data_IF_647333627571
#
_entry.id   IF_647333627571
#
_cell.length_a   1.000
_cell.length_b   1.000
_cell.length_c   1.000
_cell.angle_alpha   90.00
_cell.angle_beta   90.00
_cell.angle_gamma   90.00
#
_symmetry.space_group_name_H-M   'P 1'
#
loop_
_entity.id
_entity.type
_entity.pdbx_description
1 polymer ?
2 non-polymer ?
3 water ?
#
# COMPACT_ATOMS: atom_id res chain seq x y z
N UNK A 1 24.12 -6.07 10.51
CA UNK A 1 22.62 -6.05 10.57
C UNK A 1 22.10 -7.07 11.57
N UNK A 2 20.98 -6.72 12.22
CA UNK A 2 20.36 -7.57 13.22
C UNK A 2 19.60 -8.76 12.64
N UNK A 3 19.49 -9.86 13.38
CA UNK A 3 18.77 -11.05 12.93
C UNK A 3 17.30 -10.74 12.67
N UNK A 4 16.71 -11.39 11.68
CA UNK A 4 15.34 -11.04 11.31
C UNK A 4 14.33 -11.35 12.39
N UNK A 5 13.37 -10.44 12.59
CA UNK A 5 12.24 -10.71 13.43
C UNK A 5 10.98 -10.33 12.70
N UNK A 6 9.88 -10.91 13.10
CA UNK A 6 8.60 -10.63 12.46
C UNK A 6 7.79 -9.69 13.32
N UNK A 7 7.60 -8.46 12.86
CA UNK A 7 6.77 -7.49 13.60
C UNK A 7 5.36 -8.06 13.83
N UNK A 8 4.78 -7.72 14.97
CA UNK A 8 3.47 -8.28 15.34
C UNK A 8 2.38 -8.05 14.30
N UNK A 9 2.47 -6.93 13.62
CA UNK A 9 1.49 -6.56 12.64
C UNK A 9 1.46 -7.49 11.45
N UNK A 10 2.65 -8.01 11.10
CA UNK A 10 2.76 -8.92 9.94
C UNK A 10 2.03 -10.21 10.27
N UNK A 11 2.15 -10.70 11.51
CA UNK A 11 1.41 -11.90 11.91
C UNK A 11 -0.07 -11.60 12.09
N UNK A 12 -0.40 -10.42 12.60
CA UNK A 12 -1.81 -10.04 12.84
C UNK A 12 -2.65 -10.08 11.55
N UNK A 13 -2.04 -9.71 10.42
CA UNK A 13 -2.77 -9.74 9.17
C UNK A 13 -2.58 -11.04 8.40
N UNK A 14 -2.07 -12.07 9.07
CA UNK A 14 -2.04 -13.44 8.57
C UNK A 14 -1.31 -13.58 7.21
N UNK A 15 -0.16 -12.91 7.13
CA UNK A 15 0.65 -12.93 5.94
C UNK A 15 1.57 -14.13 5.85
N UNK A 16 2.32 -14.47 6.90
CA UNK A 16 3.31 -15.55 6.73
C UNK A 16 2.77 -16.85 6.15
N UNK A 17 1.57 -17.25 6.50
CA UNK A 17 1.06 -18.49 5.91
C UNK A 17 0.72 -18.44 4.41
N UNK A 18 0.74 -17.26 3.81
CA UNK A 18 0.45 -17.12 2.41
C UNK A 18 1.70 -17.37 1.57
N UNK A 19 2.86 -17.14 2.17
CA UNK A 19 4.07 -17.06 1.38
C UNK A 19 4.36 -18.33 0.57
N UNK A 20 3.88 -19.47 1.05
CA UNK A 20 4.02 -20.75 0.36
C UNK A 20 3.31 -20.69 -0.97
N UNK A 21 2.24 -19.90 -1.07
CA UNK A 21 1.49 -19.74 -2.31
C UNK A 21 2.18 -18.67 -3.13
N UNK A 22 2.34 -17.50 -2.51
CA UNK A 22 3.13 -16.44 -3.12
C UNK A 22 3.59 -15.48 -2.06
N UNK A 23 4.80 -14.93 -2.24
CA UNK A 23 5.27 -13.84 -1.41
C UNK A 23 5.15 -12.49 -2.12
N UNK A 24 4.42 -12.48 -3.24
CA UNK A 24 4.28 -11.25 -4.02
C UNK A 24 5.24 -11.20 -5.22
N UNK A 25 6.18 -12.13 -5.31
CA UNK A 25 7.18 -12.10 -6.43
C UNK A 25 6.67 -12.58 -7.79
N UNK A 26 5.44 -12.35 -8.10
CA UNK A 26 4.89 -12.60 -9.41
C UNK A 26 5.23 -11.34 -10.22
N UNK A 27 5.95 -11.51 -11.31
CA UNK A 27 6.62 -10.38 -11.98
C UNK A 27 5.76 -9.24 -12.49
N UNK A 28 4.52 -9.50 -12.83
CA UNK A 28 3.61 -8.47 -13.29
C UNK A 28 3.20 -7.48 -12.18
N UNK A 29 3.39 -7.86 -10.90
CA UNK A 29 2.88 -7.04 -9.80
C UNK A 29 3.93 -6.07 -9.27
N UNK A 30 3.57 -4.79 -9.19
CA UNK A 30 4.31 -3.78 -8.48
C UNK A 30 3.40 -2.98 -7.59
N UNK A 31 3.95 -2.53 -6.46
CA UNK A 31 3.24 -1.67 -5.55
C UNK A 31 3.95 -0.30 -5.56
N UNK A 32 3.21 0.75 -5.87
CA UNK A 32 3.76 2.13 -5.86
C UNK A 32 3.43 2.78 -4.54
N UNK A 33 4.44 3.30 -3.88
CA UNK A 33 4.32 3.90 -2.55
C UNK A 33 4.66 5.36 -2.69
N UNK A 34 3.67 6.20 -2.54
CA UNK A 34 3.81 7.65 -2.73
C UNK A 34 4.05 8.25 -1.37
N UNK A 35 5.29 8.67 -1.13
CA UNK A 35 5.67 9.01 0.23
C UNK A 35 6.92 9.89 0.22
N UNK A 36 7.73 9.83 1.29
CA UNK A 36 8.93 10.69 1.40
C UNK A 36 10.18 10.16 0.65
N UNK A 37 10.05 9.08 -0.10
CA UNK A 37 11.16 8.44 -0.80
C UNK A 37 11.59 7.17 -0.11
N UNK A 38 12.71 6.60 -0.49
CA UNK A 38 13.14 5.32 0.08
C UNK A 38 14.65 5.28 0.25
N UNK A 39 15.12 4.63 1.30
CA UNK A 39 16.54 4.34 1.45
C UNK A 39 16.80 3.19 0.50
N UNK A 40 17.07 3.51 -0.76
CA UNK A 40 17.05 2.54 -1.86
C UNK A 40 18.07 1.42 -1.73
N UNK A 41 19.13 1.62 -0.95
CA UNK A 41 20.16 0.57 -0.83
C UNK A 41 20.12 -0.13 0.51
N UNK A 42 19.06 0.11 1.26
CA UNK A 42 18.90 -0.61 2.52
C UNK A 42 18.97 -2.10 2.27
N UNK A 43 19.79 -2.83 3.01
CA UNK A 43 19.98 -4.24 2.71
C UNK A 43 18.71 -5.05 2.82
N UNK A 44 17.76 -4.56 3.63
CA UNK A 44 16.52 -5.30 3.78
C UNK A 44 15.44 -4.84 2.79
N UNK A 45 15.78 -3.89 1.91
CA UNK A 45 14.85 -3.46 0.88
C UNK A 45 15.35 -3.55 -0.56
N UNK A 46 16.65 -3.41 -0.76
CA UNK A 46 17.12 -2.98 -2.06
C UNK A 46 16.68 -3.86 -3.24
N UNK A 47 16.72 -5.16 -3.06
CA UNK A 47 16.43 -6.05 -4.13
C UNK A 47 14.97 -5.97 -4.58
N UNK A 48 14.11 -5.43 -3.73
CA UNK A 48 12.72 -5.20 -4.11
C UNK A 48 12.41 -3.80 -4.69
N UNK A 49 13.35 -2.89 -4.70
CA UNK A 49 13.07 -1.56 -5.24
C UNK A 49 13.32 -1.63 -6.71
N UNK A 50 12.26 -1.52 -7.48
CA UNK A 50 12.33 -1.55 -8.91
C UNK A 50 12.41 -0.18 -9.54
N UNK A 51 11.94 0.84 -8.83
CA UNK A 51 11.91 2.20 -9.34
C UNK A 51 11.96 3.11 -8.16
N UNK A 52 12.89 4.07 -8.23
CA UNK A 52 13.06 5.13 -7.23
C UNK A 52 12.93 6.44 -8.00
N UNK A 53 11.80 7.12 -7.85
CA UNK A 53 11.49 8.31 -8.62
C UNK A 53 10.97 9.40 -7.68
N UNK A 54 11.13 10.65 -8.12
CA UNK A 54 10.66 11.81 -7.37
C UNK A 54 9.84 12.67 -8.27
N UNK A 55 8.76 13.25 -7.76
CA UNK A 55 7.98 14.22 -8.52
C UNK A 55 7.98 15.60 -7.86
N UNK A 56 8.92 15.83 -6.96
CA UNK A 56 8.94 17.09 -6.20
C UNK A 56 9.15 18.27 -7.13
N UNK A 57 8.42 19.35 -6.84
CA UNK A 57 8.50 20.60 -7.61
C UNK A 57 8.17 20.42 -9.06
N UNK A 58 7.26 19.50 -9.33
CA UNK A 58 6.83 19.26 -10.69
C UNK A 58 7.95 18.85 -11.64
N UNK A 59 8.91 18.09 -11.14
CA UNK A 59 9.97 17.56 -11.98
C UNK A 59 10.09 16.08 -11.69
N UNK A 60 9.92 15.26 -12.70
CA UNK A 60 10.08 13.83 -12.55
C UNK A 60 11.59 13.51 -12.65
N UNK A 61 12.16 12.92 -11.60
CA UNK A 61 13.59 12.61 -11.53
C UNK A 61 13.85 11.26 -10.88
N UNK A 62 14.80 10.52 -11.44
CA UNK A 62 15.27 9.27 -10.88
C UNK A 62 16.69 9.41 -10.41
N UNK A 63 17.15 10.65 -10.27
CA UNK A 63 18.45 10.83 -9.67
C UNK A 63 18.36 10.28 -8.26
N UNK A 64 19.33 9.49 -7.85
CA UNK A 64 19.24 8.85 -6.54
C UNK A 64 19.08 9.84 -5.38
N UNK A 65 19.84 10.92 -5.42
CA UNK A 65 19.75 11.89 -4.32
C UNK A 65 18.40 12.59 -4.34
N UNK A 66 17.70 12.60 -5.47
CA UNK A 66 16.39 13.23 -5.52
C UNK A 66 15.33 12.28 -5.01
N UNK A 67 15.52 10.98 -5.28
CA UNK A 67 14.51 10.00 -4.88
C UNK A 67 14.70 9.41 -3.48
N UNK A 68 15.90 9.56 -2.91
CA UNK A 68 16.17 9.00 -1.60
C UNK A 68 15.33 9.65 -0.52
N UNK A 69 15.05 8.87 0.51
CA UNK A 69 14.24 9.31 1.64
C UNK A 69 15.05 10.21 2.53
N UNK A 70 14.62 11.44 2.68
CA UNK A 70 15.28 12.41 3.56
C UNK A 70 14.50 12.62 4.89
N UNK A 71 13.50 11.78 5.15
CA UNK A 71 12.65 11.83 6.33
C UNK A 71 12.66 10.55 7.16
N UNK A 72 12.38 9.42 6.52
CA UNK A 72 12.32 8.11 7.17
C UNK A 72 10.98 7.41 7.00
N UNK A 73 9.93 8.23 6.85
CA UNK A 73 8.55 7.77 6.73
C UNK A 73 8.37 6.72 5.61
N UNK A 74 8.78 7.10 4.40
CA UNK A 74 8.61 6.23 3.25
C UNK A 74 9.36 4.92 3.36
N UNK A 75 10.60 4.96 3.88
CA UNK A 75 11.35 3.75 4.09
C UNK A 75 10.63 2.81 5.06
N UNK A 76 9.99 3.38 6.08
CA UNK A 76 9.28 2.60 7.10
C UNK A 76 8.04 1.94 6.48
N UNK A 77 7.26 2.75 5.76
CA UNK A 77 6.06 2.27 5.04
C UNK A 77 6.42 1.14 4.05
N UNK A 78 7.47 1.36 3.26
CA UNK A 78 7.87 0.39 2.26
C UNK A 78 8.26 -0.92 2.92
N UNK A 79 8.96 -0.83 4.05
CA UNK A 79 9.38 -2.03 4.76
C UNK A 79 8.23 -2.85 5.29
N UNK A 80 7.13 -2.18 5.62
CA UNK A 80 5.96 -2.91 6.08
C UNK A 80 5.38 -3.74 4.94
N UNK A 81 5.42 -3.19 3.73
CA UNK A 81 4.93 -3.92 2.59
C UNK A 81 5.88 -4.97 2.13
N UNK A 82 7.19 -4.65 2.07
CA UNK A 82 8.08 -5.45 1.26
C UNK A 82 9.48 -5.71 1.81
N UNK A 83 9.73 -5.48 3.10
CA UNK A 83 11.06 -5.88 3.63
C UNK A 83 11.31 -7.37 3.29
N UNK A 84 12.53 -7.67 2.87
CA UNK A 84 12.88 -9.03 2.41
C UNK A 84 12.78 -10.08 3.51
N UNK A 85 12.41 -11.29 3.11
CA UNK A 85 12.35 -12.41 4.06
C UNK A 85 13.71 -13.08 3.92
N UNK A 86 14.57 -12.82 4.87
CA UNK A 86 15.95 -13.28 4.77
C UNK A 86 16.46 -13.45 6.20
N UNK A 87 17.76 -13.25 6.41
CA UNK A 87 18.31 -13.42 7.74
C UNK A 87 18.47 -12.16 8.57
N UNK A 88 17.97 -11.00 8.10
CA UNK A 88 18.18 -9.75 8.77
C UNK A 88 16.92 -8.93 8.92
N UNK A 89 16.95 -8.02 9.86
CA UNK A 89 15.93 -6.97 9.94
C UNK A 89 14.53 -7.39 10.29
N UNK A 90 13.61 -7.02 9.39
CA UNK A 90 12.20 -7.30 9.52
C UNK A 90 11.73 -8.04 8.26
N UNK A 91 10.43 -8.11 8.05
CA UNK A 91 9.93 -8.80 6.88
C UNK A 91 8.59 -8.15 6.61
N UNK A 92 8.31 -7.96 5.34
CA UNK A 92 7.07 -7.32 4.93
C UNK A 92 5.92 -8.28 4.75
N UNK A 93 4.75 -7.70 4.55
CA UNK A 93 3.57 -8.52 4.26
C UNK A 93 3.74 -9.32 2.97
N UNK A 94 4.32 -8.66 1.96
CA UNK A 94 4.56 -9.28 0.66
C UNK A 94 6.05 -9.12 0.39
N UNK A 95 6.85 -9.96 1.04
CA UNK A 95 8.31 -9.75 1.05
C UNK A 95 9.02 -10.00 -0.26
N UNK A 96 8.32 -10.45 -1.28
CA UNK A 96 8.89 -10.63 -2.59
C UNK A 96 8.36 -9.63 -3.61
N UNK A 97 7.50 -8.71 -3.18
CA UNK A 97 6.89 -7.80 -4.16
C UNK A 97 7.79 -6.67 -4.62
N UNK A 98 7.73 -6.38 -5.91
CA UNK A 98 8.42 -5.23 -6.47
C UNK A 98 7.77 -3.92 -6.02
N UNK A 99 8.62 -2.97 -5.64
CA UNK A 99 8.20 -1.67 -5.17
C UNK A 99 8.66 -0.55 -6.09
N UNK A 100 7.74 0.39 -6.35
CA UNK A 100 8.06 1.70 -6.92
C UNK A 100 7.98 2.74 -5.80
N UNK A 101 9.11 3.34 -5.45
CA UNK A 101 9.07 4.43 -4.49
C UNK A 101 8.90 5.72 -5.29
N UNK A 102 7.79 6.41 -5.04
CA UNK A 102 7.44 7.65 -5.75
C UNK A 102 7.42 8.78 -4.72
N UNK A 103 8.51 9.55 -4.73
CA UNK A 103 8.69 10.57 -3.73
C UNK A 103 7.85 11.79 -4.08
N UNK A 104 6.78 11.96 -3.30
CA UNK A 104 5.89 13.10 -3.48
C UNK A 104 5.90 14.07 -2.29
N UNK A 105 6.61 13.71 -1.23
CA UNK A 105 6.73 14.46 0.02
C UNK A 105 8.19 14.81 0.26
N UNK A 106 8.40 15.99 0.83
CA UNK A 106 9.76 16.43 1.08
C UNK A 106 10.41 15.91 2.35
N UNK A 107 11.57 16.45 2.71
CA UNK A 107 12.27 15.97 3.91
C UNK A 107 11.47 16.12 5.18
N UNK A 108 10.47 16.98 5.14
CA UNK A 108 9.64 17.24 6.29
C UNK A 108 8.35 16.46 6.29
N UNK A 109 8.12 15.67 5.24
CA UNK A 109 6.89 14.90 5.11
C UNK A 109 5.77 15.71 4.49
N UNK A 110 6.13 16.84 3.94
CA UNK A 110 5.10 17.69 3.33
C UNK A 110 5.13 17.59 1.83
N UNK A 111 3.95 17.77 1.23
CA UNK A 111 3.90 17.80 -0.21
C UNK A 111 2.81 18.62 -0.82
N UNK A 112 3.04 19.07 -2.05
CA UNK A 112 2.03 19.81 -2.76
C UNK A 112 1.10 18.85 -3.43
N UNK A 113 -0.12 19.30 -3.63
CA UNK A 113 -1.10 18.44 -4.28
C UNK A 113 -0.77 18.20 -5.74
N UNK A 114 -0.15 19.15 -6.43
CA UNK A 114 0.22 18.87 -7.81
C UNK A 114 1.31 17.78 -7.83
N UNK A 115 2.22 17.80 -6.87
CA UNK A 115 3.33 16.83 -6.92
C UNK A 115 2.76 15.41 -6.63
N UNK A 116 1.76 15.35 -5.80
CA UNK A 116 1.12 14.07 -5.47
C UNK A 116 0.33 13.58 -6.69
N UNK A 117 -0.38 14.50 -7.33
CA UNK A 117 -1.11 14.14 -8.53
C UNK A 117 -0.20 13.60 -9.60
N UNK A 118 0.95 14.24 -9.77
CA UNK A 118 1.94 13.75 -10.76
C UNK A 118 2.46 12.38 -10.33
N UNK A 119 2.55 12.17 -9.02
CA UNK A 119 3.08 10.88 -8.55
C UNK A 119 2.09 9.81 -8.91
N UNK A 120 0.81 10.11 -8.79
CA UNK A 120 -0.21 9.13 -9.17
C UNK A 120 -0.07 8.80 -10.65
N UNK A 121 0.05 9.81 -11.49
CA UNK A 121 0.24 9.59 -12.92
C UNK A 121 1.47 8.72 -13.18
N UNK A 122 2.57 8.96 -12.47
CA UNK A 122 3.77 8.15 -12.65
C UNK A 122 3.58 6.69 -12.27
N UNK A 123 2.72 6.40 -11.29
CA UNK A 123 2.43 5.01 -10.93
C UNK A 123 1.71 4.29 -12.08
N UNK A 124 0.90 5.05 -12.85
CA UNK A 124 0.23 4.49 -14.00
C UNK A 124 1.19 4.32 -15.16
N UNK A 125 1.97 5.36 -15.43
CA UNK A 125 2.87 5.37 -16.57
C UNK A 125 4.06 4.44 -16.37
N UNK A 126 4.52 4.33 -15.12
CA UNK A 126 5.62 3.44 -14.81
C UNK A 126 6.94 3.91 -15.36
N UNK A 127 7.99 3.14 -15.07
CA UNK A 127 9.35 3.47 -15.50
C UNK A 127 9.49 3.76 -16.98
N UNK A 128 8.77 3.08 -17.86
CA UNK A 128 8.95 3.34 -19.29
C UNK A 128 8.23 4.57 -19.85
N UNK A 129 7.41 5.25 -19.05
CA UNK A 129 6.75 6.49 -19.46
C UNK A 129 5.50 6.38 -20.31
N UNK A 130 5.09 5.15 -20.63
CA UNK A 130 3.97 4.92 -21.55
C UNK A 130 2.90 4.10 -20.82
N UNK A 131 1.64 4.50 -20.92
CA UNK A 131 0.58 3.77 -20.18
C UNK A 131 0.33 2.35 -20.66
N UNK A 132 0.04 2.23 -21.97
CA UNK A 132 -0.30 0.96 -22.58
C UNK A 132 0.58 0.72 -23.81
N UNK A 133 1.77 0.21 -23.51
CA UNK A 133 2.83 0.11 -24.52
C UNK A 133 2.50 -0.81 -25.68
N UNK A 134 1.84 -1.92 -25.39
CA UNK A 134 1.46 -2.87 -26.43
C UNK A 134 0.07 -2.60 -27.06
N UNK A 135 -0.64 -1.58 -26.57
CA UNK A 135 -1.92 -1.19 -27.17
C UNK A 135 -2.99 -2.25 -27.06
N UNK A 136 -2.93 -3.11 -26.04
CA UNK A 136 -3.97 -4.13 -25.86
C UNK A 136 -5.12 -3.77 -24.97
N UNK A 137 -5.07 -2.55 -24.47
CA UNK A 137 -6.11 -1.97 -23.63
C UNK A 137 -6.01 -2.34 -22.15
N UNK A 138 -5.03 -3.14 -21.80
CA UNK A 138 -4.81 -3.57 -20.42
C UNK A 138 -3.57 -2.83 -19.87
N UNK A 139 -3.67 -2.33 -18.65
CA UNK A 139 -2.58 -1.56 -18.02
C UNK A 139 -2.16 -2.32 -16.76
N UNK A 140 -2.92 -2.17 -15.68
CA UNK A 140 -2.70 -3.02 -14.51
C UNK A 140 -2.92 -4.48 -14.88
N UNK A 141 -2.01 -5.36 -14.45
CA UNK A 141 -2.17 -6.79 -14.66
C UNK A 141 -1.65 -7.26 -16.02
N UNK A 142 -0.99 -6.37 -16.77
CA UNK A 142 -0.40 -6.74 -18.06
C UNK A 142 1.10 -6.83 -17.98
N UNK A 143 1.66 -8.04 -18.15
CA UNK A 143 3.11 -8.20 -18.01
C UNK A 143 3.92 -7.47 -19.10
N UNK A 144 3.23 -7.04 -20.15
CA UNK A 144 3.85 -6.25 -21.22
C UNK A 144 3.97 -4.79 -20.88
N UNK A 145 3.32 -4.37 -19.81
CA UNK A 145 3.46 -3.00 -19.32
C UNK A 145 4.07 -3.04 -17.95
N UNK A 146 4.43 -1.86 -17.43
CA UNK A 146 5.06 -1.75 -16.13
C UNK A 146 4.25 -0.88 -15.17
N UNK A 147 2.96 -0.67 -15.44
CA UNK A 147 2.09 0.01 -14.49
C UNK A 147 2.08 -0.71 -13.16
N UNK A 148 1.91 0.06 -12.09
CA UNK A 148 1.70 -0.56 -10.81
C UNK A 148 0.30 -1.10 -10.70
N UNK A 149 0.11 -2.05 -9.78
CA UNK A 149 -1.19 -2.63 -9.49
C UNK A 149 -1.80 -2.15 -8.18
N UNK A 150 -0.98 -1.51 -7.35
CA UNK A 150 -1.45 -0.94 -6.08
C UNK A 150 -0.75 0.42 -5.94
N UNK A 151 -1.49 1.42 -5.50
CA UNK A 151 -0.98 2.72 -5.14
C UNK A 151 -1.29 2.88 -3.64
N UNK A 152 -0.22 3.06 -2.84
CA UNK A 152 -0.30 3.15 -1.39
C UNK A 152 0.09 4.55 -0.96
N UNK A 153 -0.88 5.21 -0.31
CA UNK A 153 -0.73 6.62 0.07
C UNK A 153 -0.90 6.80 1.59
N UNK A 154 0.22 6.84 2.27
CA UNK A 154 0.27 7.06 3.73
C UNK A 154 0.41 8.56 3.95
N UNK A 155 -0.57 9.29 3.48
CA UNK A 155 -0.55 10.75 3.55
C UNK A 155 -1.98 11.19 3.52
N UNK A 156 -2.25 12.36 4.01
CA UNK A 156 -3.64 12.79 3.93
C UNK A 156 -3.88 14.09 4.56
N UNK A 157 -4.97 14.71 4.18
CA UNK A 157 -5.36 15.92 4.88
C UNK A 157 -6.79 16.26 4.55
N UNK A 158 -7.25 17.38 5.09
CA UNK A 158 -8.62 17.75 4.83
C UNK A 158 -8.92 18.27 3.43
N UNK A 159 -7.90 18.69 2.71
CA UNK A 159 -8.09 19.24 1.36
C UNK A 159 -8.42 18.21 0.32
N UNK A 160 -9.45 18.51 -0.47
CA UNK A 160 -9.89 17.71 -1.60
C UNK A 160 -9.54 18.50 -2.88
N UNK A 161 -8.50 18.08 -3.59
CA UNK A 161 -7.99 18.72 -4.84
C UNK A 161 -8.46 17.94 -6.03
N UNK A 162 -9.24 18.56 -6.94
CA UNK A 162 -9.83 17.85 -8.07
C UNK A 162 -8.79 17.33 -9.05
N UNK A 163 -7.67 18.02 -9.21
CA UNK A 163 -6.60 17.53 -10.12
C UNK A 163 -5.99 16.20 -9.61
N UNK A 164 -5.72 16.16 -8.33
CA UNK A 164 -5.24 14.96 -7.66
C UNK A 164 -6.34 13.88 -7.76
N UNK A 165 -7.59 14.27 -7.55
CA UNK A 165 -8.66 13.29 -7.59
C UNK A 165 -8.81 12.70 -9.01
N UNK A 166 -8.71 13.56 -10.02
CA UNK A 166 -8.85 13.09 -11.37
C UNK A 166 -7.76 12.03 -11.67
N UNK A 167 -6.57 12.16 -11.04
CA UNK A 167 -5.53 11.17 -11.27
C UNK A 167 -5.90 9.87 -10.58
N UNK A 168 -6.47 9.97 -9.40
CA UNK A 168 -6.91 8.80 -8.69
C UNK A 168 -7.97 8.05 -9.51
N UNK A 169 -8.88 8.81 -10.13
CA UNK A 169 -9.90 8.21 -10.99
C UNK A 169 -9.30 7.51 -12.18
N UNK A 170 -8.32 8.15 -12.78
CA UNK A 170 -7.58 7.55 -13.87
C UNK A 170 -6.96 6.21 -13.47
N UNK A 171 -6.30 6.20 -12.32
CA UNK A 171 -5.66 4.96 -11.83
C UNK A 171 -6.66 3.84 -11.54
N UNK A 172 -7.73 4.19 -10.85
CA UNK A 172 -8.81 3.27 -10.56
C UNK A 172 -9.37 2.67 -11.84
N UNK A 173 -9.61 3.50 -12.85
CA UNK A 173 -10.14 2.99 -14.09
C UNK A 173 -9.14 2.15 -14.88
N UNK A 174 -7.85 2.30 -14.58
CA UNK A 174 -6.80 1.48 -15.19
C UNK A 174 -6.68 0.16 -14.46
N UNK A 175 -7.46 -0.06 -13.41
CA UNK A 175 -7.45 -1.32 -12.70
C UNK A 175 -6.53 -1.36 -11.49
N UNK A 176 -6.07 -0.19 -11.08
CA UNK A 176 -5.11 -0.08 -9.98
C UNK A 176 -5.86 0.10 -8.65
N UNK A 177 -5.54 -0.73 -7.66
CA UNK A 177 -6.10 -0.58 -6.35
C UNK A 177 -5.38 0.56 -5.63
N UNK A 178 -6.16 1.46 -5.00
CA UNK A 178 -5.62 2.58 -4.28
C UNK A 178 -5.96 2.46 -2.83
N UNK A 179 -4.93 2.63 -1.99
CA UNK A 179 -5.08 2.42 -0.55
C UNK A 179 -4.51 3.67 0.15
N UNK A 180 -5.20 4.19 1.17
CA UNK A 180 -4.70 5.40 1.85
C UNK A 180 -5.04 5.45 3.34
N UNK A 181 -4.26 6.23 4.10
CA UNK A 181 -4.44 6.32 5.54
C UNK A 181 -5.70 7.10 5.90
N UNK A 182 -6.49 6.63 6.87
CA UNK A 182 -7.69 7.38 7.21
C UNK A 182 -7.35 8.70 7.89
N UNK A 183 -6.19 8.80 8.52
CA UNK A 183 -5.76 10.02 9.20
C UNK A 183 -5.68 9.85 10.70
N UNK A 184 -5.10 10.81 11.42
CA UNK A 184 -4.76 10.61 12.80
C UNK A 184 -5.29 11.68 13.76
N UNK A 185 -6.47 12.22 13.46
CA UNK A 185 -7.05 13.34 14.27
C UNK A 185 -8.24 12.88 15.11
N UNK A 186 -8.52 11.60 15.11
CA UNK A 186 -9.70 11.08 15.77
C UNK A 186 -10.98 11.68 15.22
N UNK A 187 -10.94 12.08 13.95
CA UNK A 187 -12.03 12.75 13.30
C UNK A 187 -13.14 11.76 12.94
N UNK A 188 -14.31 12.30 12.69
CA UNK A 188 -15.46 11.44 12.41
C UNK A 188 -15.43 10.78 11.04
N UNK A 189 -14.57 11.23 10.12
CA UNK A 189 -14.55 10.62 8.78
C UNK A 189 -13.11 10.71 8.28
N UNK A 190 -12.75 9.96 7.25
CA UNK A 190 -11.35 9.97 6.78
C UNK A 190 -10.88 11.25 6.09
N UNK A 191 -9.57 11.44 6.14
CA UNK A 191 -8.90 12.46 5.36
C UNK A 191 -8.95 12.06 3.86
N UNK A 192 -8.60 13.00 2.98
CA UNK A 192 -8.36 12.72 1.57
C UNK A 192 -6.89 12.43 1.38
N UNK A 193 -6.52 11.51 0.47
CA UNK A 193 -7.43 10.82 -0.45
C UNK A 193 -8.20 9.58 0.03
N UNK A 194 -8.00 9.15 1.27
CA UNK A 194 -8.72 7.98 1.76
C UNK A 194 -10.23 8.08 1.61
N UNK A 195 -10.77 9.29 1.75
CA UNK A 195 -12.20 9.51 1.68
C UNK A 195 -12.79 9.38 0.29
N UNK A 196 -11.98 9.35 -0.76
CA UNK A 196 -12.56 9.13 -2.08
C UNK A 196 -13.12 7.74 -2.20
N UNK A 197 -14.27 7.58 -2.85
CA UNK A 197 -14.85 6.25 -3.03
C UNK A 197 -14.00 5.28 -3.80
N UNK A 198 -13.06 5.77 -4.61
CA UNK A 198 -12.21 4.88 -5.36
C UNK A 198 -11.03 4.35 -4.50
N UNK A 199 -10.92 4.83 -3.28
CA UNK A 199 -9.76 4.56 -2.46
C UNK A 199 -10.13 3.79 -1.19
N UNK A 200 -9.33 2.81 -0.80
CA UNK A 200 -9.57 2.12 0.47
C UNK A 200 -9.00 2.92 1.64
N UNK A 201 -9.85 3.44 2.51
CA UNK A 201 -9.42 4.12 3.73
C UNK A 201 -9.06 3.11 4.79
N UNK A 202 -7.89 3.31 5.40
CA UNK A 202 -7.39 2.37 6.39
C UNK A 202 -7.23 2.99 7.78
N UNK A 203 -7.88 2.39 8.76
CA UNK A 203 -7.75 2.79 10.17
C UNK A 203 -6.76 1.89 10.88
N UNK A 204 -6.34 2.32 12.07
CA UNK A 204 -5.27 1.65 12.80
C UNK A 204 -5.70 1.01 14.08
N UNK A 205 -5.35 -0.24 14.26
CA UNK A 205 -5.54 -0.93 15.54
C UNK A 205 -4.20 -1.08 16.28
N UNK A 206 -4.30 -1.34 17.58
CA UNK A 206 -3.16 -1.66 18.39
C UNK A 206 -3.02 -3.18 18.59
N UNK A 207 -1.99 -3.62 19.35
CA UNK A 207 -1.74 -5.02 19.53
C UNK A 207 -2.76 -5.75 20.42
N UNK A 208 -3.69 -5.00 20.99
CA UNK A 208 -4.78 -5.58 21.79
C UNK A 208 -6.05 -5.62 20.94
N UNK A 209 -5.94 -5.34 19.63
CA UNK A 209 -7.13 -5.27 18.77
C UNK A 209 -8.09 -4.13 19.05
N UNK A 210 -7.65 -3.12 19.77
CA UNK A 210 -8.45 -1.97 19.99
C UNK A 210 -8.09 -0.96 18.92
N UNK A 211 -9.06 -0.24 18.42
CA UNK A 211 -8.80 0.82 17.48
C UNK A 211 -8.08 1.95 18.19
N UNK A 212 -7.05 2.50 17.57
CA UNK A 212 -6.34 3.63 18.15
C UNK A 212 -7.22 4.83 18.25
N UNK A 213 -7.11 5.55 19.38
CA UNK A 213 -7.94 6.72 19.58
C UNK A 213 -7.72 7.80 18.52
N UNK A 214 -6.53 7.86 17.95
CA UNK A 214 -6.24 8.86 16.91
C UNK A 214 -6.80 8.48 15.55
N UNK A 215 -7.15 7.23 15.37
CA UNK A 215 -7.59 6.76 14.04
C UNK A 215 -8.87 7.46 13.58
N UNK A 216 -8.81 8.12 12.42
CA UNK A 216 -9.97 8.77 11.85
C UNK A 216 -11.02 7.68 11.58
N UNK A 217 -12.27 7.98 11.95
CA UNK A 217 -13.35 7.04 11.84
C UNK A 217 -13.92 6.89 10.45
N UNK A 218 -14.82 5.92 10.34
CA UNK A 218 -15.41 5.49 9.10
C UNK A 218 -14.37 5.03 8.06
N UNK A 219 -13.39 4.22 8.48
CA UNK A 219 -12.48 3.68 7.46
C UNK A 219 -13.19 2.56 6.73
N UNK A 220 -12.53 2.00 5.72
CA UNK A 220 -13.06 0.86 5.02
C UNK A 220 -12.59 -0.43 5.66
N UNK A 221 -11.32 -0.48 6.05
CA UNK A 221 -10.74 -1.62 6.78
C UNK A 221 -9.78 -1.04 7.80
N UNK A 222 -9.26 -1.91 8.65
CA UNK A 222 -8.27 -1.49 9.64
C UNK A 222 -7.11 -2.45 9.65
N UNK A 223 -6.00 -2.01 10.24
CA UNK A 223 -4.82 -2.84 10.26
C UNK A 223 -3.85 -2.30 11.33
N UNK A 224 -2.83 -3.08 11.65
CA UNK A 224 -1.85 -2.69 12.68
C UNK A 224 -1.23 -1.34 12.44
N UNK A 225 -1.35 -0.46 13.45
CA UNK A 225 -0.85 0.89 13.34
C UNK A 225 -0.24 1.53 14.57
N UNK A 226 0.03 0.73 15.59
CA UNK A 226 0.62 1.21 16.82
C UNK A 226 1.79 0.30 17.12
N UNK A 227 2.92 0.88 17.51
CA UNK A 227 4.15 0.09 17.81
C UNK A 227 4.56 -0.79 16.63
N UNK A 228 4.74 -0.16 15.48
CA UNK A 228 5.13 -0.83 14.23
C UNK A 228 6.61 -0.63 13.92
N UNK A 229 7.35 -1.70 14.05
CA UNK A 229 8.76 -1.73 13.74
C UNK A 229 8.90 -1.97 12.26
N UNK A 230 9.79 -1.23 11.61
CA UNK A 230 10.05 -1.46 10.21
C UNK A 230 11.43 -0.90 9.89
N UNK A 231 11.78 -0.98 8.60
CA UNK A 231 12.99 -0.38 8.10
C UNK A 231 13.03 1.16 8.23
N UNK A 232 14.24 1.76 8.33
CA UNK A 232 14.38 3.20 8.50
C UNK A 232 15.77 3.54 7.99
N UNK A 233 15.98 4.74 7.45
CA UNK A 233 17.33 5.15 7.04
C UNK A 233 18.18 5.33 8.28
N UNK A 234 19.49 5.14 8.21
CA UNK A 234 20.22 4.70 7.07
C UNK A 234 20.53 3.23 7.34
N UNK A 235 19.96 2.32 6.56
CA UNK A 235 20.16 0.92 6.74
C UNK A 235 19.82 0.56 8.17
N UNK A 236 18.78 1.22 8.73
CA UNK A 236 18.41 1.00 10.12
C UNK A 236 16.94 0.54 10.29
N UNK A 237 16.40 0.65 11.51
CA UNK A 237 15.07 0.16 11.85
C UNK A 237 14.52 1.14 12.83
N UNK A 238 13.19 1.31 12.86
CA UNK A 238 12.57 2.28 13.76
C UNK A 238 11.13 1.89 13.98
N UNK A 239 10.59 2.32 15.12
CA UNK A 239 9.18 2.10 15.46
C UNK A 239 8.36 3.36 15.37
N UNK A 240 7.25 3.27 14.65
CA UNK A 240 6.40 4.40 14.39
C UNK A 240 4.96 3.95 14.64
N UNK A 241 4.07 4.93 14.75
CA UNK A 241 2.63 4.70 14.84
C UNK A 241 1.86 5.70 13.98
N UNK A 242 0.69 5.27 13.53
CA UNK A 242 -0.14 6.07 12.68
C UNK A 242 -0.95 5.22 11.71
N UNK A 243 -1.99 5.83 11.15
CA UNK A 243 -2.70 5.17 10.08
C UNK A 243 -1.84 5.05 8.86
N UNK A 245 1.03 3.64 9.12
CA UNK A 245 1.66 2.32 9.28
C UNK A 245 0.65 1.20 8.96
N UNK A 246 -0.62 1.47 9.24
CA UNK A 246 -1.69 0.53 8.92
C UNK A 246 -1.82 0.36 7.41
N UNK A 247 -1.81 1.45 6.71
CA UNK A 247 -1.96 1.50 5.25
C UNK A 247 -1.13 0.46 4.48
N UNK A 248 0.21 0.39 4.66
CA UNK A 248 1.02 -0.61 3.99
C UNK A 248 0.69 -2.04 4.30
N UNK A 249 0.15 -2.33 5.47
CA UNK A 249 -0.28 -3.71 5.70
C UNK A 249 -1.37 -4.11 4.70
N UNK A 250 -2.29 -3.19 4.47
CA UNK A 250 -3.41 -3.42 3.54
C UNK A 250 -2.89 -3.47 2.09
N UNK A 251 -2.00 -2.56 1.75
CA UNK A 251 -1.40 -2.62 0.41
C UNK A 251 -0.68 -3.94 0.16
N UNK A 252 0.00 -4.45 1.17
CA UNK A 252 0.65 -5.73 1.07
C UNK A 252 -0.33 -6.89 0.88
N UNK A 253 -1.44 -6.85 1.61
CA UNK A 253 -2.50 -7.86 1.42
C UNK A 253 -3.03 -7.81 0.01
N UNK A 254 -3.32 -6.61 -0.49
CA UNK A 254 -3.73 -6.46 -1.88
C UNK A 254 -2.72 -7.05 -2.86
N UNK A 255 -1.44 -6.76 -2.65
CA UNK A 255 -0.40 -7.30 -3.52
C UNK A 255 -0.44 -8.85 -3.54
N UNK A 256 -0.57 -9.46 -2.38
CA UNK A 256 -0.73 -10.92 -2.29
C UNK A 256 -1.96 -11.44 -3.03
N UNK A 257 -3.10 -10.80 -2.86
CA UNK A 257 -4.31 -11.22 -3.55
C UNK A 257 -4.04 -11.21 -5.03
N UNK A 258 -3.59 -10.07 -5.55
CA UNK A 258 -3.41 -9.95 -6.99
C UNK A 258 -2.31 -10.88 -7.55
N UNK A 259 -1.23 -11.03 -6.80
CA UNK A 259 -0.16 -11.95 -7.23
C UNK A 259 -0.70 -13.38 -7.30
N UNK A 260 -1.41 -13.79 -6.26
CA UNK A 260 -1.92 -15.16 -6.25
C UNK A 260 -2.96 -15.39 -7.35
N UNK A 261 -3.84 -14.41 -7.57
CA UNK A 261 -4.91 -14.54 -8.54
C UNK A 261 -4.31 -14.62 -9.92
N UNK A 262 -3.31 -13.79 -10.18
CA UNK A 262 -2.64 -13.82 -11.47
C UNK A 262 -1.89 -15.13 -11.67
N UNK A 263 -1.23 -15.61 -10.62
CA UNK A 263 -0.43 -16.81 -10.67
C UNK A 263 -1.31 -17.98 -11.09
N UNK A 264 -2.59 -17.92 -10.68
CA UNK A 264 -3.52 -18.98 -11.02
C UNK A 264 -4.29 -18.77 -12.32
N UNK A 265 -4.75 -17.56 -12.58
CA UNK A 265 -5.61 -17.30 -13.71
C UNK A 265 -5.00 -16.49 -14.84
N UNK A 266 -3.84 -15.88 -14.67
CA UNK A 266 -3.26 -15.06 -15.73
C UNK A 266 -3.98 -13.74 -15.96
N UNK A 267 -4.72 -13.27 -14.96
CA UNK A 267 -5.36 -11.98 -14.95
C UNK A 267 -5.45 -11.52 -13.49
N UNK A 268 -5.76 -10.25 -13.29
CA UNK A 268 -5.95 -9.77 -11.93
C UNK A 268 -7.44 -9.54 -11.68
N UNK A 269 -7.80 -9.32 -10.42
CA UNK A 269 -9.17 -9.04 -10.07
C UNK A 269 -9.48 -7.56 -10.29
N UNK A 270 -10.71 -7.21 -10.61
CA UNK A 270 -11.11 -5.81 -10.63
C UNK A 270 -11.01 -5.22 -9.22
N UNK A 271 -10.88 -3.91 -9.13
CA UNK A 271 -10.69 -3.22 -7.86
C UNK A 271 -11.89 -3.36 -6.96
N UNK A 272 -13.08 -3.11 -7.53
CA UNK A 272 -14.30 -3.12 -6.71
C UNK A 272 -14.64 -1.83 -6.00
N UNK A 273 -15.72 -1.88 -5.22
CA UNK A 273 -16.25 -0.70 -4.54
C UNK A 273 -16.40 -0.92 -3.05
N UNK A 274 -16.66 0.18 -2.34
CA UNK A 274 -16.85 0.13 -0.89
C UNK A 274 -17.93 -0.82 -0.47
N UNK A 275 -19.01 -0.86 -1.23
CA UNK A 275 -20.15 -1.68 -0.85
C UNK A 275 -20.06 -3.16 -1.21
N UNK A 276 -19.05 -3.53 -1.97
CA UNK A 276 -18.95 -4.89 -2.47
C UNK A 276 -18.69 -5.89 -1.37
N UNK A 277 -19.53 -6.93 -1.28
CA UNK A 277 -19.31 -8.02 -0.33
C UNK A 277 -19.28 -9.35 -1.04
N UNK A 278 -18.88 -9.32 -2.29
CA UNK A 278 -18.74 -10.53 -3.06
C UNK A 278 -17.25 -10.90 -3.07
N UNK A 279 -16.94 -12.08 -3.60
CA UNK A 279 -15.54 -12.45 -3.76
C UNK A 279 -15.03 -12.21 -5.18
N UNK A 280 -15.71 -11.34 -5.92
CA UNK A 280 -15.39 -11.08 -7.32
C UNK A 280 -14.50 -9.86 -7.56
N UNK A 281 -14.14 -9.12 -6.50
CA UNK A 281 -13.27 -7.95 -6.66
C UNK A 281 -12.33 -7.94 -5.44
N UNK A 282 -11.24 -7.17 -5.55
CA UNK A 282 -10.29 -7.08 -4.44
C UNK A 282 -10.94 -6.55 -3.22
N UNK A 283 -11.70 -5.46 -3.39
CA UNK A 283 -12.34 -4.85 -2.25
C UNK A 283 -13.39 -5.74 -1.60
N UNK A 284 -14.14 -6.46 -2.42
CA UNK A 284 -15.12 -7.41 -1.90
C UNK A 284 -14.40 -8.45 -1.06
N UNK A 285 -13.33 -9.02 -1.56
CA UNK A 285 -12.55 -10.02 -0.80
C UNK A 285 -12.03 -9.44 0.51
N UNK A 286 -11.46 -8.24 0.48
CA UNK A 286 -10.96 -7.63 1.69
C UNK A 286 -12.06 -7.48 2.73
N UNK A 287 -13.25 -7.06 2.28
CA UNK A 287 -14.33 -6.84 3.21
C UNK A 287 -14.88 -8.09 3.86
N UNK A 288 -15.05 -9.15 3.09
CA UNK A 288 -15.70 -10.36 3.60
C UNK A 288 -14.76 -11.30 4.29
N UNK A 289 -13.43 -11.12 4.13
CA UNK A 289 -12.46 -11.95 4.86
C UNK A 289 -11.81 -11.24 6.05
N UNK A 290 -12.11 -9.96 6.22
CA UNK A 290 -11.60 -9.21 7.38
C UNK A 290 -12.13 -9.79 8.70
N UNK A 291 -11.34 -9.64 9.74
CA UNK A 291 -11.76 -10.08 11.08
C UNK A 291 -12.69 -8.97 11.56
N UNK A 292 -13.97 -9.32 11.66
CA UNK A 292 -15.00 -8.35 11.96
C UNK A 292 -15.09 -8.03 13.47
N UNK A 293 -14.38 -7.01 13.90
CA UNK A 293 -14.35 -6.55 15.30
C UNK A 293 -15.47 -5.50 15.50
N UNK A 294 -15.70 -5.10 16.76
CA UNK A 294 -16.70 -4.08 16.96
C UNK A 294 -18.09 -4.63 16.67
N UNK A 295 -19.04 -3.72 16.52
CA UNK A 295 -20.40 -4.13 16.11
C UNK A 295 -20.30 -4.99 14.86
N UNK A 296 -21.18 -5.97 14.76
CA UNK A 296 -21.17 -6.87 13.60
C UNK A 296 -21.33 -6.06 12.34
N UNK A 297 -20.57 -6.44 11.31
CA UNK A 297 -20.60 -5.72 10.07
C UNK A 297 -19.67 -4.52 10.05
N UNK A 298 -19.83 -3.72 8.99
CA UNK A 298 -19.08 -2.49 8.85
C UNK A 298 -19.44 -1.59 10.03
N UNK A 299 -18.44 -0.97 10.65
CA UNK A 299 -18.68 -0.03 11.72
C UNK A 299 -17.67 1.09 11.60
N UNK A 300 -17.97 2.19 12.25
CA UNK A 300 -17.18 3.42 12.12
C UNK A 300 -15.79 3.39 12.75
N UNK A 301 -15.52 2.40 13.60
CA UNK A 301 -14.21 2.25 14.23
C UNK A 301 -13.30 1.41 13.36
N UNK A 302 -13.74 0.17 13.08
CA UNK A 302 -12.93 -0.80 12.36
C UNK A 302 -13.14 -0.90 10.85
N UNK A 303 -14.17 -0.24 10.34
CA UNK A 303 -14.59 -0.47 8.96
C UNK A 303 -15.15 -1.85 8.87
N UNK A 304 -14.87 -2.56 7.78
CA UNK A 304 -15.31 -3.95 7.66
C UNK A 304 -14.54 -4.91 8.56
N UNK A 305 -13.42 -4.44 9.11
CA UNK A 305 -12.59 -5.28 9.95
C UNK A 305 -11.10 -5.20 9.69
N UNK A 306 -10.37 -6.07 10.36
CA UNK A 306 -8.92 -6.18 10.26
C UNK A 306 -8.57 -7.10 9.09
N UNK A 307 -7.81 -6.59 8.12
CA UNK A 307 -7.48 -7.43 6.98
C UNK A 307 -6.73 -8.72 7.32
N UNK A 308 -7.04 -9.77 6.57
CA UNK A 308 -6.41 -11.08 6.76
C UNK A 308 -5.97 -11.69 5.47
N UNK A 309 -4.67 -11.69 5.23
CA UNK A 309 -4.14 -12.15 3.97
C UNK A 309 -4.48 -13.61 3.61
N UNK A 310 -4.20 -14.54 4.54
CA UNK A 310 -4.43 -15.97 4.24
C UNK A 310 -5.87 -16.23 3.80
N UNK A 311 -6.83 -15.67 4.52
CA UNK A 311 -8.21 -15.87 4.15
C UNK A 311 -8.58 -15.17 2.86
N UNK A 312 -8.03 -13.98 2.65
CA UNK A 312 -8.29 -13.23 1.42
C UNK A 312 -7.78 -14.02 0.21
N UNK A 313 -6.59 -14.58 0.32
CA UNK A 313 -6.03 -15.30 -0.81
C UNK A 313 -6.85 -16.58 -1.08
N UNK A 314 -7.23 -17.26 -0.01
CA UNK A 314 -8.06 -18.45 -0.19
C UNK A 314 -9.37 -18.08 -0.92
N UNK A 315 -9.95 -16.94 -0.56
CA UNK A 315 -11.20 -16.49 -1.18
C UNK A 315 -11.01 -16.16 -2.65
N UNK A 316 -9.88 -15.52 -2.94
CA UNK A 316 -9.56 -15.14 -4.31
C UNK A 316 -9.38 -16.36 -5.22
N UNK A 317 -8.83 -17.43 -4.68
CA UNK A 317 -8.49 -18.61 -5.48
C UNK A 317 -9.57 -19.70 -5.49
N UNK A 318 -10.60 -19.49 -4.69
CA UNK A 318 -11.65 -20.48 -4.54
C UNK A 318 -12.80 -20.40 -5.52
#
# INVERSE_FOLDING_TARGET
QPAQTIPWGIERVKAPSVWSITDGSVSVIQVAVLDTGVDYDHPDLAANIAWCVSTLRGKVSTKLRDCADQNGHGTHVIGTIAALNNDIGVVGVAPGVQIYSVRVLDARGSGSYSDIAIGIEQAILGPDGVADKDGDGIIAGDPDDDAAEVISMSLGGPADDSYLYDMIIQAYNAGIVIVAASGNEGAPSPSYPAAYPEVIAVGAIDSNDNIASFSNRQPEVSAPGVDILSTYPDDSYETLMGTXMATPHVSGVVALIQAAYYQKYGKILPVGTFDDISKNTVRGILHITADDLGPTGWDADYGYGVVRAALAVQAALG
#
